data_IF_482077526085
#
_entry.id   IF_482077526085
#
_cell.length_a   1.000
_cell.length_b   1.000
_cell.length_c   1.000
_cell.angle_alpha   90.00
_cell.angle_beta   90.00
_cell.angle_gamma   90.00
#
_symmetry.space_group_name_H-M   'P 1'
#
loop_
_entity.id
_entity.type
_entity.pdbx_description
1 polymer ?
#
# COMPACT_ATOMS: atom_id res chain seq x y z
N UNK A 1 -10.44 10.83 -12.43
CA UNK A 1 -8.92 11.96 -11.71
C UNK A 1 -8.25 11.89 -10.14
N UNK A 2 -9.34 11.67 -8.90
CA UNK A 2 -8.35 10.96 -7.84
C UNK A 2 -8.04 10.20 -7.77
N UNK A 3 -8.80 8.75 -7.96
CA UNK A 3 -8.00 7.46 -8.10
C UNK A 3 -6.48 7.36 -8.98
N UNK A 4 -6.84 7.68 -10.57
CA UNK A 4 -5.81 8.17 -11.06
C UNK A 4 -4.50 9.03 -10.44
N UNK A 5 -4.40 9.63 -10.00
CA UNK A 5 -3.49 10.73 -9.27
C UNK A 5 -2.65 9.79 -7.88
N UNK A 6 -4.21 8.75 -7.26
CA UNK A 6 -3.37 8.09 -6.08
C UNK A 6 -2.16 6.94 -6.73
N UNK A 7 -3.32 5.86 -7.50
CA UNK A 7 -2.29 5.00 -8.56
C UNK A 7 -1.18 5.40 -9.16
N UNK A 8 -0.72 6.85 -9.67
CA UNK A 8 0.00 7.43 -10.40
C UNK A 8 1.41 7.50 -9.13
N UNK A 9 0.94 7.79 -8.27
CA UNK A 9 1.69 8.26 -7.14
C UNK A 9 2.82 6.71 -6.52
N UNK A 10 1.54 5.45 -6.51
CA UNK A 10 2.04 4.09 -6.42
C UNK A 10 2.82 4.04 -7.59
N UNK A 11 2.89 4.37 -8.75
CA UNK A 11 3.64 3.73 -9.76
C UNK A 11 4.88 4.72 -9.62
N UNK A 12 4.72 6.06 -9.59
CA UNK A 12 5.76 6.60 -9.26
C UNK A 12 7.16 6.72 -8.20
N UNK A 13 5.97 5.94 -6.93
CA UNK A 13 6.79 5.48 -6.01
C UNK A 13 7.55 4.15 -6.35
N UNK A 14 7.57 3.46 -7.13
CA UNK A 14 7.74 2.09 -7.15
C UNK A 14 7.28 1.08 -6.33
N UNK A 15 5.89 1.14 -6.17
CA UNK A 15 4.77 0.60 -5.13
C UNK A 15 3.95 -0.49 -5.68
N UNK A 16 3.55 0.19 -7.22
CA UNK A 16 2.86 -0.35 -8.09
C UNK A 16 3.98 -0.83 -9.42
N UNK A 17 3.83 -1.82 -9.86
CA UNK A 17 3.76 -2.28 -11.27
C UNK A 17 2.94 -2.59 -12.09
N UNK A 18 3.03 -2.27 -13.52
CA UNK A 18 2.00 -3.30 -14.69
C UNK A 18 2.51 -4.39 -15.27
N UNK A 19 3.52 -4.71 -14.96
CA UNK A 19 4.44 -6.22 -15.17
C UNK A 19 4.92 -6.57 -13.96
N UNK A 20 4.52 -7.64 -13.55
CA UNK A 20 5.40 -8.92 -12.13
C UNK A 20 6.83 -9.03 -12.92
N UNK A 21 7.38 -8.52 -14.15
CA UNK A 21 8.98 -8.96 -14.47
C UNK A 21 9.76 -7.58 -13.77
N UNK A 22 8.58 -6.70 -13.79
CA UNK A 22 9.78 -5.37 -13.68
C UNK A 22 9.68 -5.08 -12.35
N UNK A 23 8.29 -5.42 -11.34
CA UNK A 23 8.55 -5.46 -9.64
C UNK A 23 9.48 -6.55 -9.22
N UNK A 24 9.76 -7.56 -9.95
CA UNK A 24 10.84 -8.48 -9.22
C UNK A 24 12.33 -8.00 -9.59
N UNK A 25 12.46 -7.16 -10.66
CA UNK A 25 13.50 -6.62 -10.87
C UNK A 25 13.51 -5.54 -10.53
N UNK A 26 12.93 -4.64 -9.82
CA UNK A 26 12.95 -3.73 -9.17
C UNK A 26 13.38 -4.13 -7.75
N UNK A 27 12.93 -5.03 -7.32
CA UNK A 27 13.16 -5.61 -5.79
C UNK A 27 14.29 -6.28 -5.81
N UNK A 28 14.78 -6.82 -7.07
CA UNK A 28 16.09 -7.27 -6.83
C UNK A 28 17.49 -5.96 -6.87
N UNK A 29 16.96 -5.14 -7.49
CA UNK A 29 17.84 -3.81 -7.46
C UNK A 29 18.39 -3.68 -6.28
N UNK A 30 17.27 -2.97 -5.51
CA UNK A 30 17.22 -2.74 -4.08
C UNK A 30 17.19 -3.74 -3.00
N UNK A 31 17.50 -5.10 -3.18
CA UNK A 31 17.79 -6.05 -2.70
C UNK A 31 18.57 -5.84 -0.95
N UNK A 32 19.78 -5.07 -1.46
CA UNK A 32 21.06 -5.11 -0.43
C UNK A 32 19.96 -3.78 0.62
N UNK A 33 19.22 -2.83 0.19
CA UNK A 33 18.96 -1.80 1.26
C UNK A 33 17.48 -1.31 1.07
N UNK A 34 16.30 -2.57 0.81
CA UNK A 34 15.18 -2.34 0.83
C UNK A 34 14.62 -1.28 2.01
N UNK A 35 14.93 -1.60 3.15
CA UNK A 35 14.57 -0.89 4.39
C UNK A 35 14.63 0.83 3.97
N UNK A 36 15.80 1.87 3.20
CA UNK A 36 16.36 2.82 2.59
C UNK A 36 14.85 2.81 1.96
N UNK A 37 14.26 2.23 0.90
CA UNK A 37 13.28 2.47 -0.18
C UNK A 37 11.73 2.76 0.33
N UNK A 38 11.48 1.50 1.16
CA UNK A 38 10.68 1.49 1.65
C UNK A 38 10.66 2.72 2.76
N UNK A 39 11.12 3.24 3.69
CA UNK A 39 11.01 4.34 4.37
C UNK A 39 11.41 5.70 3.57
N UNK A 40 11.67 6.04 2.36
CA UNK A 40 12.08 7.01 1.49
C UNK A 40 10.52 8.05 2.22
N UNK A 41 10.55 9.13 1.98
CA UNK A 41 9.41 9.97 1.80
C UNK A 41 8.79 9.64 0.52
N UNK A 42 9.09 9.42 -0.54
CA UNK A 42 8.00 9.42 -1.76
C UNK A 42 7.43 7.91 -1.44
N UNK A 43 7.95 6.99 -1.06
CA UNK A 43 7.20 5.30 -0.83
C UNK A 43 6.04 5.99 0.33
N UNK A 44 6.34 6.48 1.57
CA UNK A 44 5.78 6.30 2.68
C UNK A 44 4.66 7.34 2.47
N UNK A 45 4.56 8.57 1.69
CA UNK A 45 3.66 9.48 1.19
C UNK A 45 2.58 8.83 0.27
N UNK A 46 3.24 8.23 -0.56
CA UNK A 46 2.55 7.40 -1.70
C UNK A 46 1.04 6.10 -1.18
N UNK A 47 2.02 5.41 -0.35
CA UNK A 47 1.25 4.64 0.89
C UNK A 47 0.32 5.05 1.58
N UNK A 48 0.13 6.20 2.49
CA UNK A 48 -0.11 6.59 3.48
C UNK A 48 -1.29 7.10 2.75
N UNK A 49 -1.07 7.75 1.41
CA UNK A 49 -2.30 8.62 0.63
C UNK A 49 -3.11 7.51 -0.01
N UNK A 50 -2.67 6.35 -0.42
CA UNK A 50 -3.25 5.25 -0.74
C UNK A 50 -4.61 4.97 0.41
N UNK A 51 -3.64 4.67 1.33
CA UNK A 51 -4.41 3.74 2.83
C UNK A 51 -5.66 4.87 3.20
N UNK A 52 -5.64 6.39 2.89
CA UNK A 52 -6.02 7.31 3.37
C UNK A 52 -7.64 6.89 2.23
N UNK A 53 -7.20 6.98 0.93
CA UNK A 53 -8.56 6.44 0.47
C UNK A 53 -9.28 5.70 0.00
N UNK A 54 -8.58 4.06 0.03
CA UNK A 54 -8.50 3.34 -0.82
C UNK A 54 -8.30 2.25 0.37
N UNK A 55 -7.65 2.18 1.68
CA UNK A 55 -7.48 1.23 2.28
C UNK A 55 -8.52 1.46 4.11
N UNK A 56 -9.25 0.15 3.58
CA UNK A 56 -10.78 0.41 4.57
C UNK A 56 -9.73 0.61 6.46
N UNK A 57 -10.13 1.83 7.28
CA UNK A 57 -9.47 1.74 8.65
C UNK A 57 -10.57 1.56 9.24
N UNK A 58 -11.02 0.10 9.97
CA UNK A 58 -11.59 -0.03 11.02
C UNK A 58 -10.76 0.72 12.54
N UNK A 59 -12.11 1.52 12.84
CA UNK A 59 -11.71 2.10 14.41
C UNK A 59 -11.62 1.40 15.30
N UNK A 60 -12.19 0.15 15.67
CA UNK A 60 -11.38 -0.57 16.40
C UNK A 60 -12.00 -2.17 15.65
N UNK A 61 -10.31 -2.36 15.17
CA UNK A 61 -10.36 -3.65 14.49
C UNK A 61 -10.68 -5.11 14.65
N UNK A 62 -10.62 -4.91 16.52
CA UNK A 62 -10.66 -6.16 16.98
C UNK A 62 -12.50 -6.14 17.36
N UNK A 63 -13.27 -4.93 17.59
CA UNK A 63 -14.40 -5.24 17.39
C UNK A 63 -15.19 -5.27 16.47
N UNK A 64 -14.63 -4.65 15.41
CA UNK A 64 -15.61 -4.98 14.04
C UNK A 64 -15.33 -6.25 13.78
N UNK A 65 -14.04 -6.69 14.03
CA UNK A 65 -14.11 -8.58 13.84
C UNK A 65 -15.26 -9.06 14.64
N UNK A 66 -14.97 -8.85 16.09
CA UNK A 66 -16.02 -9.45 16.61
C UNK A 66 -17.52 -9.54 16.48
N UNK A 67 -18.20 -8.09 16.23
CA UNK A 67 -19.37 -7.68 15.56
C UNK A 67 -19.76 -8.93 14.29
N UNK A 68 -19.02 -8.70 13.55
CA UNK A 68 -19.57 -9.59 12.38
C UNK A 68 -19.43 -10.97 12.80
N UNK A 69 -18.37 -11.77 13.73
CA UNK A 69 -18.42 -12.80 14.06
C UNK A 69 -19.53 -13.02 14.76
N UNK A 70 -20.21 -12.45 15.77
CA UNK A 70 -21.49 -12.60 16.38
C UNK A 70 -22.67 -12.42 15.92
N UNK A 71 -22.73 -11.25 15.06
CA UNK A 71 -24.12 -10.93 14.48
C UNK A 71 -24.11 -12.07 13.11
N UNK A 72 -23.70 -13.32 12.74
CA UNK A 72 -23.49 -14.60 11.94
C UNK A 72 -23.85 -15.91 12.55
N UNK A 73 -23.69 -15.89 14.25
CA UNK A 73 -24.13 -16.67 15.14
C UNK A 73 -25.64 -16.71 15.43
#
# INVERSE_FOLDING_TARGET
>A
KQAEAVYHQMFEAKILFHSPQLAAEHITEIWSDIETWWNSPQVRQARENYCTHYAHRARFPALTVASVIADNL
#
